data_IF_101468076295
#
_entry.id   IF_101468076295
#
_cell.length_a   1.000
_cell.length_b   1.000
_cell.length_c   1.000
_cell.angle_alpha   90.00
_cell.angle_beta   90.00
_cell.angle_gamma   90.00
#
_symmetry.space_group_name_H-M   'P 1'
#
loop_
_entity.id
_entity.type
_entity.pdbx_description
1 polymer ?
#
# COMPACT_ATOMS: atom_id res chain seq x y z
N UNK A 1 62.36 21.88 -44.19
CA UNK A 1 61.99 21.07 -44.03
C UNK A 1 60.91 20.24 -43.95
N UNK A 2 60.96 18.82 -44.43
CA UNK A 2 60.50 17.85 -44.34
C UNK A 2 60.25 17.22 -42.89
N UNK A 3 58.54 17.08 -43.20
CA UNK A 3 58.29 15.53 -42.66
C UNK A 3 56.74 15.29 -42.65
N UNK A 4 56.79 13.95 -43.31
CA UNK A 4 55.38 13.08 -43.42
C UNK A 4 54.80 12.70 -42.43
N UNK A 5 53.70 12.13 -41.78
CA UNK A 5 53.21 11.00 -40.61
C UNK A 5 52.11 10.43 -41.38
N UNK A 6 51.18 9.44 -42.37
CA UNK A 6 51.12 8.30 -42.18
C UNK A 6 50.04 7.76 -41.31
N UNK A 7 48.67 7.59 -42.17
CA UNK A 7 47.56 7.01 -41.95
C UNK A 7 48.35 5.72 -41.52
N UNK A 8 47.29 5.06 -39.98
CA UNK A 8 47.14 3.62 -39.59
C UNK A 8 45.67 3.47 -39.53
N UNK A 9 45.40 2.61 -40.66
CA UNK A 9 43.73 2.00 -40.29
C UNK A 9 43.94 0.78 -39.02
N UNK A 10 42.97 0.73 -38.43
CA UNK A 10 42.48 -0.21 -37.69
C UNK A 10 40.72 -0.48 -37.73
N UNK A 11 40.43 -0.93 -38.23
CA UNK A 11 39.22 -1.68 -38.50
C UNK A 11 38.87 -2.85 -37.84
N UNK A 12 38.65 -3.07 -36.51
CA UNK A 12 38.21 -4.46 -36.11
C UNK A 12 37.39 -4.22 -34.57
N UNK A 13 37.81 -3.20 -33.98
CA UNK A 13 37.08 -2.70 -32.72
C UNK A 13 35.26 -2.44 -32.46
N UNK A 14 34.82 -2.12 -33.92
CA UNK A 14 33.39 -1.57 -33.63
C UNK A 14 32.29 -2.56 -33.56
N UNK A 15 32.62 -3.48 -34.30
CA UNK A 15 31.79 -4.88 -34.63
C UNK A 15 31.66 -6.13 -33.26
N UNK A 16 32.83 -6.01 -32.52
CA UNK A 16 32.81 -6.93 -31.54
C UNK A 16 32.08 -5.94 -30.52
N UNK A 17 31.45 -4.96 -30.17
CA UNK A 17 30.98 -3.96 -28.99
C UNK A 17 29.39 -4.16 -29.60
N UNK A 18 29.64 -3.84 -30.44
CA UNK A 18 28.14 -4.27 -31.28
C UNK A 18 27.27 -5.72 -31.49
N UNK A 19 27.92 -6.47 -31.37
CA UNK A 19 27.67 -7.75 -30.95
C UNK A 19 27.75 -8.11 -29.34
N UNK A 20 28.50 -7.77 -28.55
CA UNK A 20 28.47 -8.31 -27.74
C UNK A 20 27.63 -7.08 -26.52
N UNK A 21 26.94 -6.07 -26.90
CA UNK A 21 25.45 -5.40 -26.86
C UNK A 21 24.33 -5.99 -26.86
N UNK A 22 23.84 -6.25 -28.39
CA UNK A 22 22.74 -7.08 -29.25
C UNK A 22 22.96 -8.41 -28.38
N UNK A 23 23.72 -9.19 -28.01
CA UNK A 23 23.59 -10.46 -27.54
C UNK A 23 22.95 -10.17 -25.40
N UNK A 24 23.83 -9.51 -25.51
CA UNK A 24 23.36 -8.52 -23.83
C UNK A 24 21.82 -8.29 -23.76
N UNK A 25 21.22 -7.71 -24.90
CA UNK A 25 20.03 -6.94 -24.80
C UNK A 25 18.75 -8.54 -25.26
N UNK A 26 19.48 -9.54 -26.17
CA UNK A 26 18.89 -10.52 -26.72
C UNK A 26 18.61 -11.81 -25.47
N UNK A 27 19.28 -11.69 -24.32
CA UNK A 27 19.74 -12.25 -23.27
C UNK A 27 19.16 -11.43 -21.89
N UNK A 28 18.57 -10.11 -21.94
CA UNK A 28 18.17 -9.71 -21.09
C UNK A 28 16.59 -9.65 -21.71
N UNK A 29 16.02 -9.48 -22.39
CA UNK A 29 14.52 -9.61 -23.16
C UNK A 29 14.28 -11.02 -22.99
N UNK A 30 14.95 -12.63 -23.15
CA UNK A 30 14.72 -13.49 -22.68
C UNK A 30 14.64 -13.93 -21.39
N UNK A 31 15.29 -13.34 -20.70
CA UNK A 31 15.46 -13.32 -18.90
C UNK A 31 14.08 -12.34 -18.52
N UNK A 32 13.85 -11.20 -18.90
CA UNK A 32 12.19 -10.72 -18.84
C UNK A 32 11.09 -11.44 -18.81
N UNK A 33 11.34 -12.09 -20.25
CA UNK A 33 10.30 -13.12 -20.53
C UNK A 33 9.94 -13.94 -19.30
N UNK A 34 11.32 -15.09 -19.28
CA UNK A 34 11.34 -15.98 -17.87
C UNK A 34 10.73 -15.40 -16.58
N UNK A 35 11.23 -13.97 -16.65
CA UNK A 35 10.50 -13.79 -14.86
C UNK A 35 8.95 -13.41 -15.01
N UNK A 36 8.39 -12.94 -16.13
CA UNK A 36 7.34 -12.65 -16.44
C UNK A 36 6.09 -13.87 -16.40
N UNK A 37 6.90 -14.97 -17.37
CA UNK A 37 6.25 -16.09 -17.88
C UNK A 37 6.99 -17.33 -16.53
N UNK A 38 5.46 -16.90 -15.89
CA UNK A 38 4.82 -18.66 -15.74
C UNK A 38 3.48 -18.05 -14.71
N UNK A 39 2.39 -19.18 -14.87
CA UNK A 39 0.79 -18.70 -14.02
C UNK A 39 0.26 -17.05 -15.02
N UNK A 40 -1.09 -17.18 -15.17
CA UNK A 40 -1.73 -16.14 -15.62
C UNK A 40 -2.07 -15.46 -14.28
N UNK A 41 -1.98 -16.12 -13.00
CA UNK A 41 -2.42 -15.47 -11.68
C UNK A 41 -0.94 -14.78 -10.92
N UNK A 42 -0.01 -14.80 -11.25
CA UNK A 42 0.78 -14.26 -10.50
C UNK A 42 1.73 -12.81 -10.85
N UNK A 43 2.18 -11.76 -9.72
CA UNK A 43 2.80 -10.83 -9.75
C UNK A 43 3.88 -10.68 -9.34
N UNK A 44 4.26 -9.64 -9.68
CA UNK A 44 5.89 -9.53 -8.92
C UNK A 44 5.63 -8.36 -7.81
N UNK A 45 5.76 -8.44 -7.03
CA UNK A 45 6.18 -7.99 -5.71
C UNK A 45 7.25 -7.43 -5.05
N UNK A 46 8.06 -6.31 -5.40
CA UNK A 46 9.29 -5.94 -5.63
C UNK A 46 9.46 -5.01 -3.84
N UNK A 47 10.94 -4.57 -3.71
CA UNK A 47 11.38 -3.85 -2.36
C UNK A 47 11.18 -4.87 -0.89
N UNK A 48 12.83 -3.99 -0.57
CA UNK A 48 12.90 -5.33 0.91
C UNK A 48 11.76 -5.34 1.83
N UNK A 49 11.30 -3.94 2.07
CA UNK A 49 10.07 -3.86 3.08
C UNK A 49 8.89 -4.71 2.70
N UNK A 50 8.41 -4.42 1.09
CA UNK A 50 7.55 -5.51 1.02
C UNK A 50 7.43 -6.33 1.10
N UNK A 51 8.31 -7.16 0.55
CA UNK A 51 9.22 -8.91 0.82
C UNK A 51 8.78 -9.44 1.96
N UNK A 52 9.48 -8.60 3.15
CA UNK A 52 9.56 -8.96 4.18
C UNK A 52 8.58 -9.23 4.61
N UNK A 53 7.22 -7.88 4.68
CA UNK A 53 6.44 -8.02 4.68
C UNK A 53 5.31 -8.88 4.44
N UNK A 54 5.04 -9.50 3.28
CA UNK A 54 4.62 -10.90 2.30
C UNK A 54 4.85 -11.94 2.96
N UNK A 55 6.24 -12.08 3.19
CA UNK A 55 6.74 -13.25 3.73
C UNK A 55 6.41 -13.35 5.35
N UNK A 56 6.45 -12.30 5.70
CA UNK A 56 5.81 -12.81 7.48
C UNK A 56 4.37 -12.90 7.87
N UNK A 57 3.40 -12.37 6.70
CA UNK A 57 2.08 -12.62 6.77
C UNK A 57 1.51 -13.81 6.42
N UNK A 58 2.08 -14.40 4.98
CA UNK A 58 1.88 -15.54 4.40
C UNK A 58 0.42 -15.40 3.94
N UNK A 59 -0.18 -14.37 3.26
CA UNK A 59 -1.39 -13.86 2.68
C UNK A 59 -1.16 -13.61 1.50
N UNK A 60 -0.22 -14.08 0.81
CA UNK A 60 0.26 -14.46 -1.06
C UNK A 60 0.97 -15.82 -0.85
N UNK A 61 0.72 -16.90 -2.20
CA UNK A 61 1.00 -17.84 -2.09
C UNK A 61 2.59 -17.52 -3.08
N UNK A 62 3.22 -17.81 -2.28
CA UNK A 62 5.16 -17.45 -3.41
C UNK A 62 5.07 -18.65 -4.38
N UNK A 63 5.86 -17.96 -5.51
CA UNK A 63 6.61 -18.92 -5.95
C UNK A 63 8.00 -19.12 -6.39
N UNK A 64 8.83 -18.04 -6.02
CA UNK A 64 9.96 -17.61 -5.71
C UNK A 64 10.58 -16.64 -5.33
N UNK A 65 11.73 -15.78 -5.78
CA UNK A 65 12.36 -14.43 -5.99
C UNK A 65 13.28 -14.71 -6.48
N UNK A 66 13.98 -13.23 -7.08
CA UNK A 66 14.67 -12.91 -7.85
C UNK A 66 15.74 -11.91 -7.05
N UNK A 67 17.57 -12.17 -6.55
CA UNK A 67 17.95 -10.92 -6.15
C UNK A 67 19.03 -10.29 -7.31
N UNK A 68 19.20 -9.46 -7.14
CA UNK A 68 20.29 -9.01 -7.54
C UNK A 68 21.73 -9.26 -7.50
N UNK A 69 22.18 -9.35 -8.62
CA UNK A 69 23.62 -10.17 -8.70
C UNK A 69 24.72 -9.04 -9.01
N UNK A 70 24.62 -7.97 -9.38
CA UNK A 70 25.71 -6.76 -9.87
C UNK A 70 25.65 -5.62 -8.82
N UNK A 71 25.65 -5.02 -7.86
CA UNK A 71 26.33 -4.50 -6.83
C UNK A 71 27.31 -3.55 -7.15
N UNK A 72 26.66 -2.46 -7.35
CA UNK A 72 28.17 -1.21 -7.89
C UNK A 72 28.71 -0.79 -6.40
N UNK A 73 28.16 -0.93 -5.65
CA UNK A 73 28.72 -0.47 -4.28
C UNK A 73 28.63 -0.97 -2.86
N UNK A 74 29.28 -1.08 -2.35
CA UNK A 74 29.19 -1.70 -0.71
C UNK A 74 27.89 -1.43 0.10
N UNK A 75 27.30 -0.27 0.33
CA UNK A 75 26.04 -0.22 1.37
C UNK A 75 25.13 -1.04 1.01
N UNK A 76 24.48 -1.24 -0.57
CA UNK A 76 23.60 -2.00 -0.90
C UNK A 76 24.18 -3.81 -0.30
N UNK A 77 25.15 -4.16 -0.20
CA UNK A 77 25.40 -5.24 0.60
C UNK A 77 24.60 -5.49 1.78
N UNK A 78 24.60 -4.98 2.62
CA UNK A 78 23.91 -4.85 4.39
C UNK A 78 22.55 -5.51 3.98
N UNK A 79 21.63 -4.53 3.29
CA UNK A 79 20.15 -4.93 2.81
C UNK A 79 20.12 -6.26 2.15
N UNK A 80 21.28 -6.45 1.13
CA UNK A 80 21.44 -7.89 0.29
C UNK A 80 21.36 -8.87 1.00
N UNK A 81 22.26 -8.64 2.29
CA UNK A 81 22.32 -10.01 2.96
C UNK A 81 20.74 -10.61 3.77
N UNK A 82 20.68 -9.29 4.53
CA UNK A 82 19.50 -9.00 5.37
C UNK A 82 18.08 -9.93 4.95
N UNK A 83 18.00 -9.55 3.43
CA UNK A 83 17.28 -10.36 2.31
C UNK A 83 17.12 -11.39 2.53
N UNK A 84 18.90 -11.96 1.75
CA UNK A 84 19.04 -12.93 1.72
C UNK A 84 18.88 -14.30 2.96
N UNK A 85 18.95 -14.02 3.77
CA UNK A 85 18.56 -14.65 4.92
C UNK A 85 16.81 -14.95 5.30
N UNK A 86 16.70 -13.91 4.93
CA UNK A 86 14.79 -13.45 4.97
C UNK A 86 14.64 -14.93 4.04
N UNK A 87 14.98 -14.54 2.98
CA UNK A 87 14.50 -15.54 2.20
C UNK A 87 14.83 -17.47 2.55
N UNK A 88 16.19 -17.31 3.08
CA UNK A 88 16.52 -19.04 3.60
C UNK A 88 15.71 -19.46 4.59
N UNK A 89 15.42 -17.90 5.46
CA UNK A 89 14.93 -18.91 6.66
C UNK A 89 13.40 -18.71 6.42
N UNK A 90 12.67 -18.10 5.37
CA UNK A 90 11.50 -18.64 4.67
C UNK A 90 11.03 -19.55 4.19
N UNK A 91 12.47 -20.82 3.67
CA UNK A 91 12.33 -21.55 2.52
C UNK A 91 12.12 -21.07 1.17
N UNK A 92 12.39 -20.01 0.78
CA UNK A 92 11.83 -19.49 -0.56
C UNK A 92 13.19 -19.93 -1.68
N UNK A 93 12.70 -20.19 -2.53
CA UNK A 93 13.99 -20.57 -3.44
C UNK A 93 14.20 -19.25 -4.36
N UNK A 94 15.60 -18.79 -4.27
CA UNK A 94 15.53 -17.67 -5.24
C UNK A 94 17.15 -17.46 -6.22
N UNK A 95 16.54 -16.68 -7.28
CA UNK A 95 18.16 -16.97 -8.49
C UNK A 95 18.10 -15.09 -8.58
N UNK A 96 20.00 -15.71 -9.17
CA UNK A 96 20.05 -14.39 -8.58
C UNK A 96 20.07 -13.93 -10.57
N UNK A 97 20.05 -12.41 -10.35
CA UNK A 97 19.47 -11.75 -11.87
C UNK A 97 20.35 -10.38 -11.98
N UNK A 98 20.76 -9.62 -12.95
CA UNK A 98 21.37 -8.68 -12.94
C UNK A 98 20.17 -7.18 -12.91
N UNK A 99 20.71 -5.80 -12.32
CA UNK A 99 20.01 -5.26 -12.18
C UNK A 99 19.08 -5.02 -13.08
N UNK A 100 19.59 -4.57 -14.12
CA UNK A 100 18.82 -4.30 -15.88
C UNK A 100 17.81 -5.27 -15.88
N UNK A 101 17.51 -6.35 -15.84
CA UNK A 101 16.74 -7.35 -15.70
C UNK A 101 15.63 -7.16 -14.56
N UNK A 102 15.81 -6.81 -13.54
CA UNK A 102 14.76 -6.55 -12.65
C UNK A 102 14.32 -5.11 -12.97
N UNK A 103 14.72 -4.05 -13.27
CA UNK A 103 14.81 -2.98 -13.34
C UNK A 103 13.33 -2.87 -14.56
N UNK A 104 13.61 -3.81 -15.87
CA UNK A 104 12.61 -4.28 -16.59
C UNK A 104 11.44 -4.76 -16.32
N UNK A 105 11.77 -5.93 -15.49
CA UNK A 105 10.32 -6.45 -14.62
C UNK A 105 9.65 -5.83 -14.23
N UNK A 106 9.86 -4.75 -13.47
CA UNK A 106 9.28 -3.96 -12.30
C UNK A 106 8.75 -2.46 -12.96
N UNK A 107 8.61 -2.31 -14.47
CA UNK A 107 8.40 -1.37 -15.00
C UNK A 107 9.54 0.20 -14.27
N UNK A 108 10.78 -0.56 -13.92
CA UNK A 108 12.00 0.30 -13.52
C UNK A 108 11.57 1.17 -11.85
N UNK A 109 10.42 0.80 -11.50
CA UNK A 109 10.40 0.90 -10.11
C UNK A 109 11.71 0.60 -9.31
N UNK A 110 11.68 1.03 -8.36
CA UNK A 110 12.77 1.27 -7.19
C UNK A 110 12.62 -0.62 -5.99
N UNK A 111 12.89 -1.21 -6.64
CA UNK A 111 12.95 -2.68 -6.62
C UNK A 111 14.27 -3.24 -5.24
N UNK A 112 15.15 -2.49 -4.92
CA UNK A 112 16.23 -2.35 -3.99
C UNK A 112 16.83 -3.84 -4.13
N UNK A 113 17.45 -4.35 -5.41
CA UNK A 113 17.59 -5.30 -4.86
C UNK A 113 17.06 -7.01 -5.08
N UNK A 114 15.35 -6.57 -4.79
CA UNK A 114 14.33 -8.04 -4.76
C UNK A 114 13.74 -7.78 -5.08
N UNK A 115 13.04 -8.67 -5.82
CA UNK A 115 12.06 -9.30 -6.83
C UNK A 115 11.05 -10.27 -5.90
N UNK A 116 9.87 -10.70 -5.19
CA UNK A 116 9.48 -12.15 -5.21
C UNK A 116 8.26 -12.40 -6.33
N UNK A 117 8.10 -13.51 -6.65
CA UNK A 117 7.17 -13.99 -7.78
C UNK A 117 6.29 -13.85 -6.51
N UNK A 118 5.11 -13.63 -6.63
CA UNK A 118 3.78 -14.01 -5.64
C UNK A 118 2.27 -14.05 -6.33
N UNK A 119 1.36 -15.05 -6.14
CA UNK A 119 0.20 -14.63 -6.47
C UNK A 119 -0.76 -13.34 -6.06
N UNK A 120 -1.46 -12.92 -6.84
CA UNK A 120 -2.53 -12.01 -6.19
C UNK A 120 -3.17 -11.96 -4.73
N UNK A 121 -2.98 -11.09 -4.16
CA UNK A 121 -4.09 -10.27 -3.40
C UNK A 121 -5.22 -9.81 -3.24
N UNK A 122 -6.04 -10.54 -2.95
CA UNK A 122 -7.72 -10.44 -2.69
C UNK A 122 -8.29 -10.40 -1.67
N UNK A 123 -8.03 -9.13 -0.61
CA UNK A 123 -8.40 -8.76 0.59
C UNK A 123 -10.27 -9.74 0.62
N UNK A 124 -10.42 -10.30 1.57
CA UNK A 124 -11.85 -10.85 1.78
C UNK A 124 -12.88 -9.78 2.15
N UNK A 125 -14.16 -10.71 1.44
CA UNK A 125 -15.22 -9.47 1.45
C UNK A 125 -15.72 -9.50 2.94
N UNK A 126 -16.58 -8.39 3.39
CA UNK A 126 -17.18 -8.87 5.20
C UNK A 126 -18.33 -8.25 5.07
N UNK A 127 -19.06 -8.15 5.43
CA UNK A 127 -20.39 -8.01 5.46
C UNK A 127 -20.81 -7.08 7.06
N UNK A 128 -20.52 -7.53 8.19
CA UNK A 128 -20.63 -6.93 9.00
C UNK A 128 -19.63 -6.57 10.32
N UNK A 129 -19.32 -5.98 10.93
CA UNK A 129 -18.42 -5.83 12.39
C UNK A 129 -18.96 -5.51 13.73
N UNK A 130 -18.58 -6.14 14.64
CA UNK A 130 -19.53 -5.78 15.90
C UNK A 130 -18.73 -5.93 16.99
N UNK A 131 -18.44 -4.93 18.37
CA UNK A 131 -17.97 -5.03 18.89
C UNK A 131 -18.36 -6.57 20.33
N UNK A 132 -17.51 -6.55 20.94
CA UNK A 132 -17.63 -8.27 21.96
C UNK A 132 -17.83 -7.49 23.19
N UNK A 133 -18.20 -8.14 24.49
CA UNK A 133 -18.63 -7.82 25.42
C UNK A 133 -16.95 -7.99 26.33
N UNK A 134 -15.59 -9.15 25.75
CA UNK A 134 -14.96 -8.91 26.34
C UNK A 134 -13.55 -8.10 25.78
N UNK A 135 -13.89 -6.99 25.11
CA UNK A 135 -12.88 -6.09 24.71
C UNK A 135 -12.56 -6.61 23.08
N UNK A 136 -13.09 -7.44 22.69
CA UNK A 136 -12.85 -7.95 21.41
C UNK A 136 -13.69 -7.62 20.20
N UNK A 137 -13.37 -7.44 19.26
CA UNK A 137 -14.49 -7.22 17.89
C UNK A 137 -14.64 -8.60 16.85
N UNK A 138 -15.64 -8.69 16.58
CA UNK A 138 -16.06 -9.48 15.45
C UNK A 138 -16.25 -9.60 14.07
N UNK A 139 -15.58 -9.73 13.03
CA UNK A 139 -15.60 -9.73 11.75
C UNK A 139 -16.37 -10.84 11.16
N UNK A 140 -17.63 -10.88 10.85
CA UNK A 140 -18.62 -11.37 10.07
C UNK A 140 -17.81 -11.15 8.02
N UNK A 141 -17.54 -12.40 7.76
CA UNK A 141 -16.78 -12.43 6.36
C UNK A 141 -17.95 -12.86 5.35
N UNK A 142 -17.99 -12.82 3.89
CA UNK A 142 -19.27 -12.82 3.20
C UNK A 142 -19.68 -13.84 2.92
N UNK A 143 -18.08 -14.80 3.29
CA UNK A 143 -17.88 -16.53 3.13
C UNK A 143 -16.84 -16.86 4.29
N UNK A 144 -17.27 -18.26 4.50
CA UNK A 144 -16.46 -18.43 5.62
C UNK A 144 -17.04 -18.04 7.40
N UNK A 145 -16.29 -18.59 8.10
CA UNK A 145 -16.50 -18.09 9.72
C UNK A 145 -16.26 -17.12 10.03
N UNK A 146 -16.97 -16.70 11.16
CA UNK A 146 -16.76 -15.27 11.58
C UNK A 146 -15.20 -15.29 11.99
N UNK A 147 -14.10 -14.24 12.59
CA UNK A 147 -13.08 -14.01 12.90
C UNK A 147 -13.21 -13.20 13.98
N UNK A 148 -12.72 -13.31 15.23
CA UNK A 148 -12.58 -12.83 16.55
C UNK A 148 -10.92 -11.76 16.73
N UNK A 149 -11.39 -10.39 16.69
CA UNK A 149 -9.88 -9.69 16.59
C UNK A 149 -9.45 -9.13 18.32
N UNK A 150 -8.29 -8.94 18.09
CA UNK A 150 -7.79 -8.02 19.72
C UNK A 150 -7.48 -6.53 19.19
N UNK A 151 -8.52 -5.75 19.74
CA UNK A 151 -7.69 -4.32 19.19
C UNK A 151 -5.97 -3.90 19.74
N UNK A 152 -5.48 -3.39 18.63
CA UNK A 152 -4.35 -2.58 19.00
C UNK A 152 -4.10 -1.55 20.07
N UNK A 153 -4.99 -1.21 20.52
CA UNK A 153 -5.35 -0.23 21.21
C UNK A 153 -6.42 -0.05 22.49
N UNK A 154 -6.89 0.55 23.15
CA UNK A 154 -7.83 0.13 23.97
C UNK A 154 -9.04 0.00 23.25
N UNK A 155 -9.54 0.85 22.28
CA UNK A 155 -10.79 0.66 21.67
C UNK A 155 -10.29 0.30 19.75
N UNK A 156 -11.07 -0.20 19.00
CA UNK A 156 -10.45 -0.31 17.95
C UNK A 156 -11.12 0.69 16.79
N UNK A 157 -10.50 0.97 15.57
CA UNK A 157 -10.24 1.95 14.91
C UNK A 157 -10.02 1.27 13.73
N UNK A 158 -10.93 1.78 12.72
CA UNK A 158 -10.99 1.03 11.49
C UNK A 158 -10.88 2.70 10.82
N UNK A 159 -10.65 2.37 9.51
CA UNK A 159 -10.77 3.29 8.02
C UNK A 159 -11.24 2.86 6.83
N UNK A 160 -12.39 3.06 6.70
CA UNK A 160 -13.08 3.44 5.63
C UNK A 160 -12.41 4.46 4.40
N UNK A 161 -12.04 3.70 3.36
CA UNK A 161 -11.56 4.42 2.35
C UNK A 161 -12.70 4.82 1.24
N UNK A 162 -13.75 5.28 1.26
CA UNK A 162 -14.57 5.58 0.02
C UNK A 162 -13.96 6.22 -1.24
N UNK A 163 -14.23 4.89 -2.23
CA UNK A 163 -13.36 5.07 -3.45
C UNK A 163 -12.20 6.11 -3.99
N UNK A 164 -11.16 5.37 -2.90
CA UNK A 164 -10.02 5.88 -3.61
C UNK A 164 -9.38 5.22 -4.54
N UNK A 165 -9.24 5.54 -5.90
CA UNK A 165 -8.46 5.81 -6.92
C UNK A 165 -7.03 5.42 -7.28
N UNK A 166 -6.25 6.18 -6.43
CA UNK A 166 -4.75 6.73 -6.58
C UNK A 166 -4.06 5.59 -5.64
N UNK A 167 -3.18 4.94 -6.24
CA UNK A 167 -2.35 4.03 -5.87
C UNK A 167 -1.33 4.86 -4.86
N UNK A 168 -0.83 5.90 -5.03
CA UNK A 168 -0.17 6.40 -4.23
C UNK A 168 -0.71 6.75 -2.95
N UNK A 169 -2.13 7.72 -2.89
CA UNK A 169 -2.88 7.78 -2.26
C UNK A 169 -3.70 6.27 -1.14
N UNK A 170 -3.55 5.89 -2.20
CA UNK A 170 -4.10 4.36 -1.45
C UNK A 170 -2.91 3.53 -0.38
N UNK A 171 -1.68 3.86 -1.04
CA UNK A 171 -0.37 3.36 -0.14
C UNK A 171 0.09 3.77 0.82
N UNK A 172 -0.21 5.82 0.73
CA UNK A 172 -0.04 6.50 1.80
C UNK A 172 -0.89 5.66 2.75
N UNK A 173 -2.37 6.21 3.01
CA UNK A 173 -3.48 5.66 3.76
C UNK A 173 -3.16 4.63 4.65
N UNK A 174 -2.42 3.45 3.57
CA UNK A 174 -2.39 2.04 4.65
C UNK A 174 -0.98 2.62 5.60
N UNK A 175 -0.15 2.72 4.97
CA UNK A 175 0.87 2.91 5.96
C UNK A 175 0.99 3.84 7.05
N UNK A 176 -0.18 4.80 7.28
CA UNK A 176 -0.30 5.55 7.87
C UNK A 176 -1.45 5.34 9.08
N UNK A 177 -2.02 4.15 8.37
CA UNK A 177 -3.25 3.50 9.23
C UNK A 177 -2.45 2.64 10.15
N UNK A 178 -1.71 1.46 9.88
CA UNK A 178 -0.23 0.88 10.29
C UNK A 178 0.49 1.13 11.26
N UNK A 179 0.90 2.57 10.84
CA UNK A 179 1.62 3.60 12.24
C UNK A 179 0.81 4.15 12.99
N UNK A 180 -0.26 4.38 12.96
CA UNK A 180 -0.95 5.03 14.21
C UNK A 180 -1.91 3.63 14.42
N UNK A 181 -1.63 2.85 14.38
CA UNK A 181 -2.29 1.86 15.14
C UNK A 181 -3.72 1.58 14.84
N UNK A 182 -4.14 1.78 13.48
CA UNK A 182 -5.59 1.37 12.85
C UNK A 182 -5.54 -0.13 12.91
N UNK A 183 -7.11 -0.94 13.23
CA UNK A 183 -6.84 -2.38 13.02
C UNK A 183 -7.38 -2.67 11.85
N UNK A 184 -8.21 -1.94 10.69
CA UNK A 184 -8.24 -2.40 9.68
C UNK A 184 -8.42 -1.25 8.99
N UNK A 185 -8.38 -1.58 7.44
CA UNK A 185 -9.05 -0.98 6.25
C UNK A 185 -9.63 -1.43 5.66
N UNK A 186 -10.78 -1.03 5.67
CA UNK A 186 -12.16 -0.78 4.66
C UNK A 186 -12.42 -0.76 3.41
N UNK A 187 -12.63 -0.70 2.36
CA UNK A 187 -12.95 -0.27 0.71
C UNK A 187 -13.72 -0.90 -0.04
N UNK A 188 -14.53 0.05 -0.64
CA UNK A 188 -15.79 -0.46 -1.92
C UNK A 188 -15.03 -1.99 -2.24
N UNK A 189 -16.05 -2.79 -2.52
CA UNK A 189 -15.76 -4.04 -3.35
C UNK A 189 -15.37 -3.62 -4.72
N UNK A 190 -15.56 -2.31 -5.49
CA UNK A 190 -15.62 -1.85 -6.93
C UNK A 190 -15.40 -0.42 -6.84
N UNK A 191 -14.70 0.61 -7.51
CA UNK A 191 -14.80 1.66 -7.56
C UNK A 191 -13.81 2.23 -7.19
N UNK A 192 -12.65 1.35 -6.77
CA UNK A 192 -11.42 1.59 -6.09
C UNK A 192 -10.10 1.02 -6.08
N UNK A 193 -8.88 1.58 -5.98
CA UNK A 193 -7.69 1.36 -6.32
C UNK A 193 -7.76 -0.32 -6.07
N UNK A 194 -6.93 -1.26 -6.79
CA UNK A 194 -6.31 -2.53 -6.65
C UNK A 194 -4.90 -2.73 -5.59
N UNK A 195 -5.07 -4.11 -4.99
CA UNK A 195 -3.91 -4.11 -3.95
C UNK A 195 -2.70 -4.72 -4.96
N UNK A 196 -1.97 -3.71 -5.37
CA UNK A 196 -1.07 -4.16 -6.25
C UNK A 196 0.05 -4.20 -5.53
N UNK A 197 0.74 -4.65 -6.47
CA UNK A 197 2.61 -5.06 -6.08
C UNK A 197 3.25 -3.28 -5.55
N UNK A 198 2.90 -2.04 -6.68
CA UNK A 198 2.91 -0.93 -6.40
C UNK A 198 2.21 -0.11 -4.95
N UNK A 199 1.10 -0.32 -4.30
CA UNK A 199 0.71 0.04 -3.50
C UNK A 199 1.33 -0.52 -2.37
N UNK A 200 1.69 -2.04 -2.61
CA UNK A 200 2.82 -2.86 -0.92
C UNK A 200 4.01 -2.01 -1.09
N UNK A 201 4.76 -1.33 -2.26
CA UNK A 201 5.71 -0.72 -2.37
C UNK A 201 5.93 0.56 -1.54
N UNK A 202 4.59 1.63 -2.43
CA UNK A 202 4.32 2.88 -1.58
C UNK A 202 4.34 2.78 -0.07
N UNK A 203 3.54 1.70 0.08
CA UNK A 203 2.93 1.74 1.82
C UNK A 203 3.81 0.98 2.58
N UNK A 204 5.53 0.85 1.86
CA UNK A 204 6.31 -0.13 2.66
C UNK A 204 6.59 -1.56 3.52
N UNK A 205 4.99 -2.47 2.80
CA UNK A 205 4.82 -3.45 3.01
C UNK A 205 3.38 -2.90 4.22
N UNK A 206 2.81 -1.97 4.52
CA UNK A 206 1.81 -2.12 5.15
C UNK A 206 1.00 -2.51 5.07
N UNK A 207 0.19 -2.75 3.42
CA UNK A 207 -0.63 -3.14 2.77
C UNK A 207 -0.60 -4.98 3.03
N UNK A 208 0.46 -5.46 3.60
CA UNK A 208 0.51 -6.94 3.81
C UNK A 208 -0.03 -6.98 4.94
N UNK A 209 0.62 -6.12 5.90
CA UNK A 209 0.23 -6.27 7.60
C UNK A 209 -0.87 -5.89 8.05
N UNK A 210 -1.02 -4.98 7.08
CA UNK A 210 -2.40 -4.33 8.03
C UNK A 210 -3.82 -5.47 7.69
N UNK A 211 -5.30 -5.83 8.08
CA UNK A 211 -6.07 -6.34 8.09
C UNK A 211 -6.82 -5.18 6.83
N UNK A 212 -6.59 -5.78 5.82
CA UNK A 212 -7.52 -5.66 4.80
C UNK A 212 -9.29 -6.03 4.42
N UNK A 213 -9.77 -5.43 4.45
CA UNK A 213 -11.53 -6.13 3.79
C UNK A 213 -11.84 -5.03 2.76
N UNK A 214 -12.90 -6.05 1.71
CA UNK A 214 -13.45 -5.64 1.01
C UNK A 214 -15.25 -5.39 1.56
N UNK A 215 -16.23 -4.50 0.98
CA UNK A 215 -17.77 -4.62 1.25
C UNK A 215 -18.03 -4.42 0.20
N UNK A 216 -19.28 -5.43 -0.38
CA UNK A 216 -19.75 -4.65 -1.50
C UNK A 216 -21.57 -3.97 -1.53
N UNK A 217 -21.88 -3.90 0.06
CA UNK A 217 -22.78 -2.76 0.93
C UNK A 217 -22.51 -1.75 1.71
N UNK A 218 -21.84 -0.72 1.27
CA UNK A 218 -21.20 0.18 2.03
C UNK A 218 -22.20 0.36 2.78
N UNK A 219 -22.99 1.10 2.85
CA UNK A 219 -24.27 2.07 3.30
C UNK A 219 -24.53 0.58 4.30
N UNK A 220 -25.18 -0.22 3.76
CA UNK A 220 -25.40 -1.31 4.83
C UNK A 220 -24.18 -1.63 6.13
N UNK A 221 -23.03 -1.80 5.54
CA UNK A 221 -21.83 -2.50 6.36
C UNK A 221 -21.99 -1.13 7.89
N UNK A 222 -21.86 -0.07 7.19
CA UNK A 222 -21.88 1.13 8.13
C UNK A 222 -22.94 1.63 9.12
N UNK A 223 -24.06 0.95 8.29
CA UNK A 223 -25.17 1.04 9.43
C UNK A 223 -25.57 0.16 10.15
N UNK A 224 -25.23 -0.62 10.07
CA UNK A 224 -24.62 -2.08 11.07
C UNK A 224 -23.66 -2.21 11.78
N UNK A 225 -22.64 -1.52 11.92
CA UNK A 225 -21.93 -1.02 12.32
C UNK A 225 -22.03 0.09 13.40
N UNK A 226 -22.78 1.07 13.22
CA UNK A 226 -23.55 1.58 13.98
C UNK A 226 -24.28 1.14 15.20
N UNK A 227 -25.75 0.16 14.42
CA UNK A 227 -25.84 -0.32 15.35
C UNK A 227 -26.00 -1.13 16.36
N UNK A 228 -24.91 -1.59 16.07
CA UNK A 228 -23.44 -2.31 16.70
C UNK A 228 -22.91 -1.57 17.82
N UNK A 229 -22.79 -0.49 17.80
CA UNK A 229 -22.25 0.56 19.08
C UNK A 229 -20.67 0.97 18.17
N UNK A 230 -20.78 1.21 17.10
CA UNK A 230 -19.70 1.53 16.46
C UNK A 230 -20.04 3.14 16.24
N UNK A 231 -19.02 4.36 16.28
CA UNK A 231 -19.22 5.70 16.00
C UNK A 231 -18.57 5.48 14.10
N UNK A 232 -19.10 5.81 13.25
CA UNK A 232 -18.92 6.37 11.92
C UNK A 232 -18.85 8.03 11.83
N UNK A 233 -17.74 8.36 11.59
CA UNK A 233 -17.29 9.55 11.39
C UNK A 233 -16.24 9.97 9.93
N UNK A 234 -16.90 10.73 9.52
CA UNK A 234 -16.30 11.29 8.33
C UNK A 234 -15.16 12.46 8.04
N UNK A 235 -14.59 12.55 7.55
CA UNK A 235 -13.24 13.38 7.51
C UNK A 235 -14.30 14.51 6.31
N UNK A 236 -14.06 15.68 6.96
CA UNK A 236 -14.68 16.03 5.70
C UNK A 236 -14.11 17.84 5.25
N UNK A 237 -13.97 18.07 4.29
CA UNK A 237 -13.09 19.48 3.70
C UNK A 237 -13.38 20.58 4.76
N UNK A 238 -12.20 21.62 4.66
CA UNK A 238 -12.50 23.07 5.51
C UNK A 238 -13.41 23.59 5.03
N UNK A 239 -14.25 24.33 5.46
CA UNK A 239 -15.09 25.46 5.04
C UNK A 239 -16.30 25.43 4.54
N UNK A 240 -16.47 23.74 4.42
CA UNK A 240 -18.16 23.35 5.00
C UNK A 240 -18.96 23.95 5.49
N UNK A 241 -20.25 24.51 5.16
CA UNK A 241 -20.98 25.16 6.17
C UNK A 241 -21.77 23.58 7.40
N UNK A 242 -20.81 23.50 8.18
CA UNK A 242 -21.12 22.83 9.28
C UNK A 242 -22.29 23.57 10.25
N UNK A 243 -23.70 22.20 10.36
CA UNK A 243 -24.27 22.63 11.00
C UNK A 243 -24.05 22.88 12.98
N UNK A 244 -22.73 22.77 13.15
CA UNK A 244 -22.20 22.99 14.23
C UNK A 244 -20.60 22.30 14.06
N UNK A 245 -19.61 23.26 14.57
CA UNK A 245 -18.15 21.93 14.59
C UNK A 245 -18.61 21.19 16.06
N UNK A 246 -18.80 20.00 15.60
CA UNK A 246 -18.31 18.93 16.40
C UNK A 246 -17.27 19.66 17.39
N UNK A 247 -16.92 19.61 18.27
CA UNK A 247 -15.82 19.56 19.31
C UNK A 247 -14.71 18.70 18.53
N UNK A 248 -13.78 18.50 18.40
CA UNK A 248 -12.42 17.53 17.70
C UNK A 248 -13.13 16.44 19.09
N UNK A 249 -13.50 15.20 17.99
CA UNK A 249 -13.90 14.43 18.75
C UNK A 249 -12.69 14.03 20.34
N UNK A 250 -13.12 14.76 21.47
CA UNK A 250 -12.27 14.39 22.41
C UNK A 250 -11.60 13.35 22.76
N UNK A 251 -10.37 13.11 22.43
CA UNK A 251 -9.41 11.79 22.61
C UNK A 251 -9.30 11.69 24.13
N UNK A 252 -9.94 10.26 24.88
CA UNK A 252 -8.64 9.51 23.52
C UNK A 252 -10.99 9.10 23.06
N UNK A 253 -11.21 8.01 22.02
CA UNK A 253 -12.17 7.54 21.50
C UNK A 253 -12.89 7.15 22.76
N UNK A 254 -14.17 7.07 22.88
CA UNK A 254 -15.29 6.98 23.56
C UNK A 254 -15.63 5.36 23.03
N UNK A 255 -15.66 4.89 21.80
CA UNK A 255 -16.64 3.84 21.10
C UNK A 255 -15.76 3.42 20.40
N UNK A 256 -15.92 1.96 20.20
CA UNK A 256 -15.28 1.71 18.66
C UNK A 256 -15.89 2.61 17.11
N UNK A 257 -14.54 2.71 16.67
CA UNK A 257 -15.02 3.71 15.61
C UNK A 257 -14.53 3.53 14.10
N UNK A 258 -15.08 3.78 13.10
CA UNK A 258 -14.57 4.09 11.81
C UNK A 258 -14.82 5.01 10.93
N UNK A 259 -13.54 5.41 10.69
CA UNK A 259 -13.43 6.81 10.14
C UNK A 259 -12.91 6.92 8.97
N UNK A 260 -13.91 7.77 8.20
CA UNK A 260 -14.40 7.76 6.57
C UNK A 260 -13.30 8.80 5.91
N UNK A 261 -12.93 7.97 5.11
CA UNK A 261 -12.23 9.31 4.16
C UNK A 261 -12.85 8.93 3.09
N UNK A 262 -12.83 10.32 2.05
CA UNK A 262 -13.19 10.35 1.12
C UNK A 262 -12.33 10.54 -0.42
N UNK A 263 -12.64 10.08 -1.84
CA UNK A 263 -12.08 9.76 -2.57
C UNK A 263 -11.26 12.14 -3.19
N UNK A 264 -10.45 12.16 -3.90
CA UNK A 264 -9.76 13.24 -4.30
C UNK A 264 -11.11 13.92 -4.54
N UNK A 265 -11.88 14.12 -5.61
CA UNK A 265 -12.71 14.52 -7.21
C UNK A 265 -14.26 15.00 -5.79
N UNK A 266 -14.81 14.53 -5.01
CA UNK A 266 -15.71 14.60 -4.50
C UNK A 266 -16.42 14.18 -2.67
N UNK A 267 -14.82 14.37 -1.94
CA UNK A 267 -15.30 13.78 -0.97
C UNK A 267 -15.99 12.34 -0.53
N UNK A 268 -16.66 12.24 0.33
CA UNK A 268 -16.99 11.36 0.97
C UNK A 268 -18.46 11.41 0.23
N UNK A 269 -18.62 10.46 0.04
CA UNK A 269 -20.30 10.65 -0.91
C UNK A 269 -21.50 10.59 0.14
N UNK A 270 -22.48 11.71 -0.49
CA UNK A 270 -23.40 11.86 0.30
C UNK A 270 -24.24 11.28 1.42
N UNK A 271 -24.39 9.97 0.86
CA UNK A 271 -25.37 8.90 1.57
C UNK A 271 -24.43 8.43 2.62
N UNK A 272 -22.83 8.71 3.12
CA UNK A 272 -21.72 8.09 4.17
C UNK A 272 -22.08 9.50 5.17
N UNK A 273 -22.13 10.22 4.32
CA UNK A 273 -22.13 11.99 5.24
C UNK A 273 -23.07 12.00 6.03
N UNK A 274 -24.74 11.21 5.23
CA UNK A 274 -25.74 11.47 5.91
C UNK A 274 -25.89 10.21 6.64
N UNK A 275 -25.36 9.63 6.97
CA UNK A 275 -25.59 8.55 7.76
C UNK A 275 -24.29 8.70 8.79
N UNK A 276 -23.18 9.53 9.14
CA UNK A 276 -21.94 9.49 9.70
C UNK A 276 -22.59 10.18 11.44
N UNK A 277 -21.80 9.42 12.37
CA UNK A 277 -22.65 10.07 13.81
C UNK A 277 -21.63 11.72 14.06
N UNK A 278 -21.04 12.12 13.17
CA UNK A 278 -19.99 13.03 13.43
C UNK A 278 -18.88 13.33 12.10
N UNK A 279 -19.26 14.67 11.97
CA UNK A 279 -18.14 14.85 11.10
C UNK A 279 -16.29 15.77 11.65
N UNK A 280 -15.60 15.23 11.11
CA UNK A 280 -14.27 15.62 11.48
C UNK A 280 -13.65 16.82 10.55
N UNK A 281 -13.22 17.81 10.59
CA UNK A 281 -12.01 18.82 10.08
C UNK A 281 -11.01 19.01 10.55
N UNK A 282 -10.12 19.29 9.43
CA UNK A 282 -8.36 19.65 9.51
C UNK A 282 -8.39 21.49 10.02
N UNK A 283 -8.62 21.61 10.81
CA UNK A 283 -8.35 23.62 10.66
C UNK A 283 -7.62 23.96 9.94
N UNK A 284 -8.16 24.86 9.22
CA UNK A 284 -7.59 26.06 7.95
C UNK A 284 -7.07 27.18 8.87
N UNK A 285 -6.25 27.96 7.89
CA UNK A 285 -6.38 29.36 8.46
C UNK A 285 -7.79 30.13 7.36
N UNK A 286 -7.99 31.05 7.85
CA UNK A 286 -9.43 31.40 7.19
C UNK A 286 -9.31 32.11 6.07
N UNK A 287 -8.26 32.52 5.61
CA UNK A 287 -7.83 32.56 4.02
C UNK A 287 -6.82 31.65 3.26
N UNK A 288 -7.24 30.84 2.60
CA UNK A 288 -6.71 29.93 1.95
C UNK A 288 -6.48 30.04 0.45
N UNK A 289 -5.26 30.18 -0.58
CA UNK A 289 -5.34 30.47 -1.81
C UNK A 289 -6.76 29.26 -2.85
N UNK A 290 -7.83 29.59 -3.34
CA UNK A 290 -8.08 28.88 -3.85
C UNK A 290 -7.93 27.72 -4.33
N UNK A 291 -6.75 27.40 -4.81
CA UNK A 291 -6.53 26.43 -5.62
C UNK A 291 -6.10 25.34 -4.53
N UNK A 292 -5.43 25.94 -3.02
CA UNK A 292 -5.03 25.37 -1.86
C UNK A 292 -5.84 25.10 -1.12
N UNK A 293 -7.34 25.22 -1.37
CA UNK A 293 -8.39 25.01 -0.23
C UNK A 293 -8.56 23.54 0.27
N UNK A 294 -8.04 22.73 -0.29
CA UNK A 294 -8.12 21.34 0.71
C UNK A 294 -6.75 20.59 0.64
N UNK A 295 -6.59 19.46 1.59
CA UNK A 295 -5.55 18.80 1.46
C UNK A 295 -4.97 17.21 0.44
N UNK A 296 -4.31 16.92 0.57
CA UNK A 296 -4.19 15.40 -0.18
C UNK A 296 -4.80 14.64 0.71
N UNK A 297 -5.74 14.11 0.14
CA UNK A 297 -6.23 12.68 1.02
C UNK A 297 -5.99 11.92 1.73
N UNK A 298 -4.82 11.53 1.34
CA UNK A 298 -3.30 10.62 2.11
C UNK A 298 -2.92 11.19 3.29
N UNK A 299 -2.59 12.77 3.01
CA UNK A 299 -1.97 13.24 4.42
C UNK A 299 -3.19 13.80 5.43
N UNK A 300 -4.17 14.00 4.77
CA UNK A 300 -5.43 14.57 5.90
C UNK A 300 -5.86 13.30 6.42
N UNK A 301 -5.70 11.98 6.19
CA UNK A 301 -5.92 10.68 6.57
C UNK A 301 -5.08 10.42 7.80
N UNK A 302 -3.65 10.79 7.76
CA UNK A 302 -2.67 10.65 8.24
C UNK A 302 -2.90 11.85 10.07
N UNK A 303 -2.98 12.93 9.38
CA UNK A 303 -3.83 13.97 10.70
C UNK A 303 -4.95 13.24 11.52
N UNK A 304 -6.03 13.26 10.73
CA UNK A 304 -6.95 12.49 10.82
C UNK A 304 -6.66 11.59 12.80
N UNK A 305 -5.70 10.14 11.54
CA UNK A 305 -5.58 9.33 12.21
C UNK A 305 -4.51 9.24 13.49
N UNK A 306 -3.90 10.18 13.64
CA UNK A 306 -3.27 10.60 14.25
C UNK A 306 -3.59 11.74 15.84
N UNK A 307 -4.27 12.28 15.65
CA UNK A 307 -5.66 13.06 16.23
C UNK A 307 -6.95 12.26 17.04
N UNK A 308 -7.22 11.24 16.41
CA UNK A 308 -8.20 10.56 17.03
C UNK A 308 -7.66 9.37 17.62
N UNK A 309 -5.85 9.10 17.72
CA UNK A 309 -5.45 8.39 18.52
C UNK A 309 -4.27 8.81 19.41
N UNK A 310 -4.20 9.80 19.75
CA UNK A 310 -2.87 10.73 20.56
C UNK A 310 -3.12 12.09 21.01
N UNK A 311 -4.80 12.68 20.34
CA UNK A 311 -4.78 14.46 21.06
C UNK A 311 -4.66 13.96 22.63
N UNK A 312 -4.12 14.97 23.81
CA UNK A 312 -4.48 14.69 24.86
C UNK A 312 -3.83 13.85 25.86
N UNK A 313 -3.07 13.16 25.65
CA UNK A 313 -1.92 12.47 26.11
C UNK A 313 -0.70 12.91 25.77
#
# INVERSE_FOLDING_TARGET
>A
MRLLALRVATGAGSARRAAHSRARAAGSKSRQQLIRADMPSSELLFGVWPVKAALAEGRRIVYGAYLQSDYDDDLPRIQHESICETLRASGVPFRQAPKAALDGAVARQAHQGVVLKVGRYDPPRVRSVTPLADGRYCVVPAKGESIRHKPRRRLPLWLYLDEIQDPHNLGSMLRSALFFGADAVLTPAQHVCRTTPLVSKISAGAMEALALYRTAVPLDFLRGAQAAGWAVVCASPSGAPAPAPLPPLPPPLARPTILVIGGEAYGVSKDIEDLADARVHIPAPAALPPHADSLNAGVAAGILLSQLRFSGE
#
